data_IF_988882997183
#
_entry.id   IF_988882997183
#
_cell.length_a   1.000
_cell.length_b   1.000
_cell.length_c   1.000
_cell.angle_alpha   90.00
_cell.angle_beta   90.00
_cell.angle_gamma   90.00
#
_symmetry.space_group_name_H-M   'P 1'
#
loop_
_entity.id
_entity.type
_entity.pdbx_description
1 polymer ?
#
# COMPACT_ATOMS: atom_id res chain seq x y z
N UNK A 1 13.99 0.97 -13.09
CA UNK A 1 12.56 1.38 -12.49
C UNK A 1 12.56 0.53 -11.28
N UNK A 2 14.03 -0.89 -10.48
CA UNK A 2 13.53 -0.78 -9.18
C UNK A 2 14.70 -0.31 -8.14
N UNK A 3 15.38 0.88 -8.63
CA UNK A 3 16.35 1.47 -7.87
C UNK A 3 15.15 2.17 -6.19
N UNK A 4 14.35 2.37 -6.59
CA UNK A 4 13.55 3.11 -5.37
C UNK A 4 13.20 1.86 -4.95
N UNK A 5 12.23 1.10 -5.30
CA UNK A 5 11.56 -0.16 -4.64
C UNK A 5 13.06 -0.77 -3.58
N UNK A 6 13.88 -0.64 -4.04
CA UNK A 6 15.35 -1.15 -3.13
C UNK A 6 15.64 -0.19 -1.88
N UNK A 7 15.91 0.95 -2.26
CA UNK A 7 16.21 1.98 -1.55
C UNK A 7 14.92 2.26 -0.09
N UNK A 8 13.75 1.90 -0.78
CA UNK A 8 12.54 1.83 0.66
C UNK A 8 12.71 0.44 0.98
N UNK A 9 12.72 -0.60 0.76
CA UNK A 9 13.29 -1.85 1.63
C UNK A 9 14.13 -1.51 2.33
N UNK A 10 15.65 -1.53 2.09
CA UNK A 10 16.59 -1.27 2.84
C UNK A 10 16.54 0.04 3.77
N UNK A 11 15.28 1.03 3.65
CA UNK A 11 15.00 1.84 4.48
C UNK A 11 14.82 1.97 5.92
N UNK A 12 15.45 2.10 6.99
CA UNK A 12 15.25 1.66 8.26
C UNK A 12 14.52 2.46 8.80
N UNK A 13 13.63 3.40 8.32
CA UNK A 13 12.85 4.11 8.97
C UNK A 13 10.77 4.01 8.02
N UNK A 14 10.21 4.45 8.59
CA UNK A 14 8.37 4.60 8.30
C UNK A 14 8.49 5.70 6.93
N UNK A 15 7.98 4.81 5.90
CA UNK A 15 7.38 5.77 4.57
C UNK A 15 5.95 5.74 4.31
N UNK A 16 5.52 6.57 4.51
CA UNK A 16 4.24 6.45 3.74
C UNK A 16 4.20 7.85 2.27
N UNK A 17 3.58 6.58 1.28
CA UNK A 17 3.56 6.72 -0.36
C UNK A 17 2.20 6.91 -0.88
N UNK A 18 2.06 7.87 -1.88
CA UNK A 18 0.60 7.74 -2.24
C UNK A 18 1.20 7.15 -3.69
N UNK A 19 0.44 6.19 -3.95
CA UNK A 19 1.25 5.21 -5.58
C UNK A 19 -0.62 5.29 -5.94
N UNK A 20 -0.09 5.07 -7.88
CA UNK A 20 -1.31 4.32 -8.71
C UNK A 20 -0.83 3.23 -8.80
N UNK A 21 0.41 3.05 -8.88
CA UNK A 21 1.13 1.28 -9.15
C UNK A 21 0.94 0.62 -8.39
N UNK A 22 -0.22 -0.53 -8.78
CA UNK A 22 -0.31 -1.53 -8.00
C UNK A 22 1.14 -2.29 -8.04
N UNK A 23 1.69 -3.21 -8.85
CA UNK A 23 3.07 -3.79 -8.88
C UNK A 23 4.08 -2.78 -7.54
N UNK A 24 4.29 -1.94 -7.20
CA UNK A 24 5.18 -1.27 -6.58
C UNK A 24 4.33 -1.25 -5.07
N UNK A 25 3.21 -0.97 -4.77
CA UNK A 25 2.53 -1.33 -3.80
C UNK A 25 2.55 -2.53 -3.16
N UNK A 26 2.30 -3.77 -3.96
CA UNK A 26 2.40 -5.06 -3.75
C UNK A 26 3.62 -5.61 -3.19
N UNK A 27 4.68 -4.66 -3.75
CA UNK A 27 5.96 -5.20 -3.29
C UNK A 27 6.27 -4.72 -2.08
N UNK A 28 6.25 -3.30 -1.78
CA UNK A 28 6.39 -2.13 -0.40
C UNK A 28 5.69 -2.02 0.47
N UNK A 29 4.32 -2.20 -0.15
CA UNK A 29 3.55 -1.82 1.16
C UNK A 29 3.33 -2.98 2.59
N UNK A 30 3.61 -2.04 3.27
CA UNK A 30 2.96 -3.12 4.73
C UNK A 30 1.24 -2.67 4.74
N UNK A 31 1.04 -1.45 5.00
CA UNK A 31 -0.47 -1.34 5.04
C UNK A 31 -0.68 -0.20 4.03
N UNK A 32 -2.38 -0.52 4.17
CA UNK A 32 -2.72 0.07 2.78
C UNK A 32 -3.85 1.17 3.82
N UNK A 33 -3.52 2.25 3.36
CA UNK A 33 -4.45 3.71 3.45
C UNK A 33 -5.68 3.82 2.49
N UNK A 34 -6.90 3.57 2.40
CA UNK A 34 -7.60 3.93 0.89
C UNK A 34 -8.46 5.21 1.44
N UNK A 35 -8.48 6.10 0.84
CA UNK A 35 -9.70 7.23 1.10
C UNK A 35 -10.60 6.83 0.23
N UNK A 36 -12.11 6.91 0.60
CA UNK A 36 -13.28 6.86 0.18
C UNK A 36 -14.11 7.88 0.35
N UNK A 37 -15.04 7.68 -0.43
CA UNK A 37 -15.95 9.06 -0.67
C UNK A 37 -16.41 9.69 1.17
N UNK A 38 -17.05 11.07 1.15
CA UNK A 38 -17.27 11.15 2.69
C UNK A 38 -16.37 11.39 3.67
N UNK A 39 -14.69 10.97 2.90
CA UNK A 39 -13.69 11.02 4.27
C UNK A 39 -14.03 9.94 4.87
N UNK A 40 -14.40 9.30 4.79
CA UNK A 40 -14.08 7.63 5.41
C UNK A 40 -12.45 7.04 5.39
N UNK A 41 -12.00 6.26 5.50
CA UNK A 41 -10.55 5.74 5.19
C UNK A 41 -10.55 4.54 6.02
N UNK A 42 -10.12 3.17 5.32
CA UNK A 42 -9.84 2.15 5.47
C UNK A 42 -8.36 1.85 5.82
N UNK A 43 -8.48 1.51 6.73
CA UNK A 43 -7.13 1.01 7.05
C UNK A 43 -6.71 -0.57 7.44
N UNK A 44 -5.85 -1.26 6.84
CA UNK A 44 -5.83 -2.54 6.36
C UNK A 44 -4.40 -2.54 6.40
N UNK A 45 -4.02 -3.61 7.19
CA UNK A 45 -2.67 -4.34 7.35
C UNK A 45 -2.38 -5.60 6.70
N UNK A 46 -1.58 -5.61 5.49
CA UNK A 46 -1.25 -6.18 3.93
C UNK A 46 -0.90 -5.55 2.83
N UNK A 47 -0.37 -5.87 2.20
CA UNK A 47 -0.05 -5.35 0.71
C UNK A 47 -1.46 -4.71 0.13
N UNK A 48 -1.19 -4.67 -1.53
CA UNK A 48 -2.62 -3.95 -2.03
C UNK A 48 -3.29 -5.38 -2.40
N UNK A 49 -2.89 -6.59 -3.26
CA UNK A 49 -3.81 -7.88 -3.77
C UNK A 49 -4.72 -8.16 -2.63
N UNK A 50 -3.30 -8.19 -1.08
CA UNK A 50 -4.82 -8.96 0.40
C UNK A 50 -5.94 -7.90 0.16
N UNK A 51 -5.36 -6.64 0.29
CA UNK A 51 -6.58 -5.58 0.66
C UNK A 51 -7.58 -5.38 -0.65
N UNK A 52 -7.13 -5.86 -1.68
CA UNK A 52 -8.18 -5.96 -2.90
C UNK A 52 -9.16 -7.44 -2.35
N UNK A 53 -8.39 -8.31 -2.10
CA UNK A 53 -9.20 -9.67 -2.00
C UNK A 53 -10.79 -8.94 -0.64
N UNK A 54 -9.38 -8.55 0.52
CA UNK A 54 -10.97 -8.30 1.44
C UNK A 54 -11.54 -7.05 1.41
N UNK A 55 -11.10 -6.21 0.65
CA UNK A 55 -12.64 -5.30 0.30
C UNK A 55 -13.42 -6.32 -0.69
N UNK A 56 -13.24 -7.33 -1.31
CA UNK A 56 -14.58 -7.66 -2.16
C UNK A 56 -14.99 -9.09 -0.90
N UNK A 57 -14.83 -9.16 -0.23
CA UNK A 57 -15.38 -9.79 0.86
C UNK A 57 -16.14 -9.40 1.82
N UNK A 58 -15.86 -7.91 2.04
CA UNK A 58 -16.54 -6.84 2.77
C UNK A 58 -17.52 -5.88 2.21
#
# INVERSE_FOLDING_TARGET
LRALENAILEFPGCVMCISHDRWFLDRIATHILDYRDEGQINFFDGNYTEYEEWLKKT
#
